data_IF_593779436258
#
_entry.id   IF_593779436258
#
_cell.length_a   1.000
_cell.length_b   1.000
_cell.length_c   1.000
_cell.angle_alpha   90.00
_cell.angle_beta   90.00
_cell.angle_gamma   90.00
#
_symmetry.space_group_name_H-M   'P 1'
#
loop_
_entity.id
_entity.type
_entity.pdbx_description
1 polymer ?
#
# COMPACT_ATOMS: atom_id res chain seq x y z
N UNK A 1 24.88 15.69 3.72
CA UNK A 1 24.46 14.91 4.60
C UNK A 1 23.98 13.54 3.81
N UNK A 2 23.42 12.42 4.35
CA UNK A 2 22.78 11.45 3.66
C UNK A 2 21.06 11.68 3.91
N UNK A 3 20.54 11.53 2.55
CA UNK A 3 19.35 11.71 2.66
C UNK A 3 18.11 10.34 3.59
N UNK A 4 17.37 11.16 4.14
CA UNK A 4 16.46 9.69 5.53
C UNK A 4 15.58 10.02 3.93
N UNK A 5 14.83 8.76 3.98
CA UNK A 5 13.54 8.34 3.12
C UNK A 5 12.80 7.49 4.23
N UNK A 6 11.42 8.02 4.46
CA UNK A 6 10.07 7.30 4.90
C UNK A 6 9.73 6.84 3.38
N UNK A 7 9.34 5.32 3.07
CA UNK A 7 8.65 5.21 2.44
C UNK A 7 7.09 4.56 3.09
N UNK A 8 6.04 4.73 2.40
CA UNK A 8 4.66 4.15 3.03
C UNK A 8 4.04 3.06 2.03
N UNK A 9 3.24 2.41 2.33
CA UNK A 9 2.11 1.57 1.71
C UNK A 9 1.16 2.63 1.65
N UNK A 10 0.26 2.38 1.02
CA UNK A 10 -1.35 3.24 0.97
C UNK A 10 -2.32 3.12 1.43
N UNK A 11 -2.80 1.75 1.25
CA UNK A 11 -3.78 1.41 1.49
C UNK A 11 -4.05 0.87 2.75
N UNK A 12 -4.85 0.90 3.30
CA UNK A 12 -4.28 0.20 4.88
C UNK A 12 -3.36 0.97 6.12
N UNK A 13 -2.52 1.94 5.14
CA UNK A 13 -1.19 2.52 5.90
C UNK A 13 -1.59 3.91 6.26
N UNK A 14 -1.74 4.77 4.68
CA UNK A 14 -2.22 6.33 4.51
C UNK A 14 -3.48 6.48 4.85
N UNK A 15 -4.30 5.17 4.58
CA UNK A 15 -5.98 6.08 3.78
C UNK A 15 -6.69 4.25 4.45
N UNK A 16 -7.58 4.60 4.82
CA UNK A 16 -8.76 3.33 4.97
C UNK A 16 -10.00 3.45 3.92
N UNK A 17 -9.19 2.18 2.56
CA UNK A 17 -9.92 2.00 2.08
C UNK A 17 -10.52 0.61 2.23
N UNK A 18 -10.84 -0.18 2.58
CA UNK A 18 -11.23 -1.72 3.31
C UNK A 18 -12.58 -1.56 2.10
N UNK A 19 -13.30 -1.08 2.85
CA UNK A 19 -15.34 -0.90 2.15
C UNK A 19 -14.80 -0.61 0.26
N UNK A 20 -14.13 0.28 -0.33
CA UNK A 20 -14.20 0.65 -1.70
C UNK A 20 -13.47 -0.69 -2.40
N UNK A 21 -11.96 -1.57 -1.71
CA UNK A 21 -11.73 -2.53 -2.01
C UNK A 21 -12.30 -3.54 -2.47
N UNK A 22 -13.08 -4.09 -1.20
CA UNK A 22 -14.20 -5.22 -1.02
C UNK A 22 -15.27 -5.25 -1.88
N UNK A 23 -15.80 -3.81 -1.73
CA UNK A 23 -17.54 -3.51 -3.10
C UNK A 23 -16.44 -3.88 -4.53
N UNK A 24 -15.87 -3.31 -5.20
CA UNK A 24 -14.89 -3.59 -6.40
C UNK A 24 -14.34 -4.89 -6.45
N UNK A 25 -14.06 -5.57 -5.36
CA UNK A 25 -13.60 -7.03 -6.12
C UNK A 25 -14.66 -7.74 -5.50
N UNK A 26 -15.99 -8.02 -5.09
CA UNK A 26 -17.23 -8.34 -4.94
C UNK A 26 -17.86 -8.12 -6.51
N UNK A 27 -18.08 -7.30 -6.67
CA UNK A 27 -18.74 -6.74 -8.51
C UNK A 27 -17.79 -7.54 -9.13
N UNK A 28 -16.29 -7.46 -9.64
CA UNK A 28 -15.47 -8.00 -10.48
C UNK A 28 -15.47 -9.47 -10.42
N UNK A 29 -15.67 -10.06 -9.31
CA UNK A 29 -15.72 -11.60 -8.97
C UNK A 29 -17.31 -11.86 -9.60
N UNK A 30 -18.07 -11.38 -8.92
CA UNK A 30 -19.67 -11.48 -9.91
C UNK A 30 -19.75 -11.14 -12.02
N UNK A 31 -19.26 -10.81 -11.91
CA UNK A 31 -18.92 -9.69 -13.26
C UNK A 31 -17.90 -10.92 -14.37
N UNK A 32 -17.24 -11.65 -13.80
CA UNK A 32 -16.21 -12.42 -14.39
C UNK A 32 -17.22 -14.28 -13.85
N UNK A 33 -17.95 -14.30 -13.72
CA UNK A 33 -18.49 -15.50 -12.95
C UNK A 33 -17.95 -16.32 -11.80
N UNK A 34 -17.00 -15.51 -11.18
CA UNK A 34 -16.45 -16.39 -10.15
C UNK A 34 -17.35 -16.29 -8.49
N UNK A 35 -16.70 -17.57 -8.12
CA UNK A 35 -17.08 -17.45 -6.63
C UNK A 35 -17.09 -16.15 -5.80
N UNK A 36 -17.61 -15.33 -5.35
CA UNK A 36 -17.08 -14.12 -4.34
C UNK A 36 -16.25 -14.40 -3.10
N UNK A 37 -15.18 -14.19 -3.10
CA UNK A 37 -14.64 -14.83 -1.72
C UNK A 37 -15.10 -13.99 -1.02
N UNK A 38 -14.58 -14.33 0.39
CA UNK A 38 -14.52 -13.70 1.54
C UNK A 38 -14.37 -12.58 1.88
N UNK A 39 -14.60 -11.36 2.59
CA UNK A 39 -14.32 -10.19 3.06
C UNK A 39 -12.87 -10.17 3.40
N UNK A 40 -12.59 -11.09 4.68
CA UNK A 40 -11.77 -11.61 5.08
C UNK A 40 -10.34 -11.85 4.36
N UNK A 41 -10.71 -12.54 3.35
CA UNK A 41 -9.54 -13.37 2.21
C UNK A 41 -9.18 -11.84 1.43
N UNK A 42 -10.03 -10.98 0.96
CA UNK A 42 -9.86 -10.35 0.42
C UNK A 42 -9.05 -9.35 0.81
N UNK A 43 -9.39 -8.76 2.22
CA UNK A 43 -8.68 -8.03 3.03
C UNK A 43 -6.54 -8.47 3.42
N UNK A 44 -6.76 -9.95 3.15
CA UNK A 44 -5.15 -10.94 3.56
C UNK A 44 -4.44 -10.56 2.19
N UNK A 45 -5.26 -10.11 1.26
CA UNK A 45 -4.64 -9.80 -0.12
C UNK A 45 -4.15 -8.47 -0.75
N UNK A 46 -4.61 -7.52 0.29
CA UNK A 46 -4.41 -6.23 -0.13
C UNK A 46 -2.99 -5.48 -0.10
N UNK A 47 -2.27 -4.89 -0.61
CA UNK A 47 -0.73 -4.88 -0.69
C UNK A 47 -0.47 -5.50 -2.09
N UNK A 48 -1.07 -6.24 -2.21
CA UNK A 48 -0.35 -7.11 -3.39
C UNK A 48 -0.54 -6.24 -5.02
N UNK A 49 -0.12 -6.32 -6.49
CA UNK A 49 -0.84 -6.10 -7.35
C UNK A 49 -2.12 -6.60 -7.60
N UNK A 50 -3.14 -6.20 -8.46
CA UNK A 50 -4.42 -6.59 -8.96
C UNK A 50 -4.22 -8.06 -9.90
N UNK A 51 -3.49 -8.11 -10.24
CA UNK A 51 -3.30 -10.04 -11.01
C UNK A 51 -2.62 -10.45 -9.80
N UNK A 52 -1.90 -10.42 -9.03
CA UNK A 52 -0.99 -11.10 -7.77
C UNK A 52 -2.54 -11.73 -7.32
N UNK A 53 -3.01 -10.62 -6.82
CA UNK A 53 -4.59 -10.85 -5.82
C UNK A 53 -5.40 -11.91 -6.08
N UNK A 54 -5.52 -11.54 -7.37
CA UNK A 54 -6.77 -12.61 -8.04
C UNK A 54 -6.08 -13.56 -8.06
N UNK A 55 -5.26 -14.23 -8.18
CA UNK A 55 -3.80 -15.35 -8.39
C UNK A 55 -4.34 -16.16 -7.04
N UNK A 56 -4.15 -15.32 -5.86
CA UNK A 56 -4.09 -15.87 -4.85
C UNK A 56 -5.49 -16.34 -4.33
N UNK A 57 -6.68 -15.55 -4.74
CA UNK A 57 -7.94 -15.80 -4.46
C UNK A 57 -8.57 -16.67 -5.02
N UNK A 58 -8.47 -17.00 -6.24
CA UNK A 58 -8.58 -18.49 -7.47
C UNK A 58 -7.76 -18.75 -8.10
N UNK A 59 -6.79 -19.12 -7.45
CA UNK A 59 -5.77 -20.17 -7.72
C UNK A 59 -6.10 -20.93 -9.59
N UNK A 60 -7.21 -22.03 -9.15
CA UNK A 60 -7.53 -22.47 -10.09
C UNK A 60 -8.35 -22.03 -11.06
N UNK A 61 -8.46 -20.57 -10.71
CA UNK A 61 -9.36 -20.16 -12.27
C UNK A 61 -8.74 -19.91 -13.48
N UNK A 62 -9.75 -19.98 -14.03
CA UNK A 62 -8.70 -19.94 -15.80
C UNK A 62 -8.17 -18.44 -16.01
N UNK A 63 -6.66 -18.13 -16.52
CA UNK A 63 -6.19 -17.20 -16.64
C UNK A 63 -6.69 -16.08 -17.42
N UNK A 64 -7.39 -16.41 -18.48
CA UNK A 64 -8.29 -15.50 -18.87
C UNK A 64 -9.84 -15.08 -18.50
N UNK A 65 -10.40 -15.78 -17.44
CA UNK A 65 -11.41 -15.30 -16.41
C UNK A 65 -10.43 -14.24 -15.32
N UNK A 66 -9.44 -14.84 -15.07
CA UNK A 66 -9.12 -13.69 -13.46
C UNK A 66 -8.67 -12.50 -14.23
N UNK A 67 -7.96 -12.43 -15.82
CA UNK A 67 -8.10 -10.97 -16.62
C UNK A 67 -9.29 -10.40 -16.72
N UNK A 68 -9.80 -11.19 -17.03
CA UNK A 68 -11.63 -10.50 -16.92
C UNK A 68 -12.10 -9.96 -15.80
N UNK A 69 -11.48 -10.46 -14.34
CA UNK A 69 -12.14 -10.14 -13.47
C UNK A 69 -11.08 -8.95 -12.66
N UNK A 70 -9.98 -9.30 -13.45
CA UNK A 70 -9.12 -7.41 -13.24
C UNK A 70 -9.58 -6.35 -14.09
N UNK A 71 -9.76 -6.21 -15.07
CA UNK A 71 -10.40 -5.20 -16.04
C UNK A 71 -11.78 -4.68 -15.16
N UNK A 72 -12.71 -5.59 -14.78
CA UNK A 72 -13.82 -5.80 -14.29
C UNK A 72 -13.52 -4.58 -13.13
N UNK A 73 -13.07 -5.16 -11.98
CA UNK A 73 -12.64 -4.67 -10.88
C UNK A 73 -12.28 -3.55 -10.75
N UNK A 74 -11.01 -2.64 -12.22
CA UNK A 74 -10.79 -1.78 -12.49
C UNK A 74 -11.84 -0.54 -13.03
N UNK A 75 -12.92 -1.53 -13.69
CA UNK A 75 -13.85 -0.74 -14.57
C UNK A 75 -14.65 -0.13 -13.29
N UNK A 76 -15.47 -1.48 -12.38
CA UNK A 76 -15.92 -0.71 -10.92
C UNK A 76 -15.78 0.09 -10.15
N UNK A 77 -14.10 -0.10 -9.71
CA UNK A 77 -13.54 1.17 -8.62
C UNK A 77 -13.58 2.62 -9.55
N UNK A 78 -13.30 2.82 -10.50
CA UNK A 78 -13.58 3.83 -11.28
C UNK A 78 -14.44 4.42 -11.60
N UNK A 79 -15.81 3.44 -11.54
CA UNK A 79 -17.13 4.14 -11.70
C UNK A 79 -17.47 4.22 -10.32
N UNK A 80 -17.43 3.82 -9.16
CA UNK A 80 -17.41 4.05 -7.93
C UNK A 80 -17.43 5.35 -7.69
N UNK A 81 -15.55 5.98 -8.28
CA UNK A 81 -14.85 7.19 -7.97
C UNK A 81 -15.41 8.08 -8.82
N UNK A 82 -16.30 7.78 -10.50
CA UNK A 82 -16.67 8.82 -10.89
C UNK A 82 -17.90 9.45 -10.43
N UNK A 83 -18.52 7.91 -9.49
CA UNK A 83 -19.82 8.52 -8.99
C UNK A 83 -19.71 9.29 -7.52
N UNK A 84 -18.34 9.25 -7.05
CA UNK A 84 -18.35 9.88 -5.43
C UNK A 84 -18.30 8.79 -4.20
N UNK A 85 -18.51 7.69 -5.08
CA UNK A 85 -19.23 6.59 -3.84
C UNK A 85 -17.65 6.31 -3.28
N UNK A 86 -16.01 6.64 -3.75
CA UNK A 86 -15.58 5.83 -2.84
C UNK A 86 -15.42 6.47 -1.66
N UNK A 87 -14.93 5.67 -0.42
CA UNK A 87 -14.57 6.22 0.65
C UNK A 87 -13.23 5.82 1.11
N UNK A 88 -12.16 6.99 0.94
CA UNK A 88 -11.15 6.20 1.30
C UNK A 88 -10.45 7.25 2.18
N UNK A 89 -10.81 7.66 3.60
CA UNK A 89 -10.31 8.44 4.83
C UNK A 89 -8.91 8.39 5.16
N UNK A 90 -8.13 8.87 5.41
CA UNK A 90 -6.83 8.82 5.91
C UNK A 90 -6.73 8.73 6.87
N UNK A 91 -6.19 7.81 8.02
CA UNK A 91 -5.65 7.24 9.18
C UNK A 91 -5.62 8.36 10.37
N UNK A 92 -6.27 8.70 11.33
CA UNK A 92 -6.16 9.38 12.34
C UNK A 92 -4.72 10.02 12.72
N UNK A 93 -4.36 11.55 12.45
CA UNK A 93 -2.91 11.86 12.51
C UNK A 93 -1.88 11.72 11.53
N UNK A 94 -2.11 11.01 10.43
CA UNK A 94 -1.32 10.58 8.81
C UNK A 94 -0.81 11.74 8.71
N UNK A 95 -1.80 12.91 7.84
CA UNK A 95 -1.42 13.61 7.42
C UNK A 95 -0.12 15.21 8.14
N UNK A 96 -0.64 15.34 9.09
CA UNK A 96 0.22 15.83 10.37
C UNK A 96 1.76 14.88 10.65
N UNK A 97 1.91 13.42 10.52
CA UNK A 97 2.99 12.79 10.62
C UNK A 97 3.60 13.63 9.39
N UNK A 98 3.24 12.91 8.37
CA UNK A 98 3.86 13.36 7.22
C UNK A 98 4.27 14.74 6.75
N UNK A 99 3.42 16.08 7.02
CA UNK A 99 4.02 17.50 6.86
C UNK A 99 5.18 17.45 7.96
N UNK A 100 5.30 16.90 9.68
CA UNK A 100 5.78 16.86 10.65
C UNK A 100 7.57 16.29 9.86
N UNK A 101 7.63 15.05 8.62
CA UNK A 101 8.67 14.23 8.89
C UNK A 101 9.25 15.31 7.72
N UNK A 102 8.05 15.86 6.65
CA UNK A 102 8.89 16.90 5.76
C UNK A 102 9.48 18.10 6.15
N UNK A 103 9.08 18.52 7.40
CA UNK A 103 9.52 19.99 8.25
C UNK A 103 10.80 19.87 8.59
N UNK A 104 10.86 18.07 9.10
CA UNK A 104 12.39 17.75 9.78
C UNK A 104 13.13 17.16 8.64
N UNK A 105 12.80 17.51 7.81
CA UNK A 105 14.04 17.03 6.07
C UNK A 105 13.76 15.77 6.01
N UNK A 106 13.00 14.72 6.25
CA UNK A 106 12.83 13.35 5.37
C UNK A 106 12.18 13.27 4.39
N UNK A 107 13.06 13.27 3.21
CA UNK A 107 12.23 12.70 1.84
C UNK A 107 10.88 11.27 2.02
N UNK A 108 9.56 11.53 1.58
CA UNK A 108 8.82 10.80 1.95
C UNK A 108 8.71 10.03 0.14
N UNK A 109 8.36 8.95 0.09
CA UNK A 109 7.70 8.02 -0.96
C UNK A 109 6.57 7.54 -0.30
N UNK A 110 6.32 6.88 -1.50
CA UNK A 110 4.99 5.53 -2.06
C UNK A 110 5.11 4.55 -2.57
N UNK A 111 5.32 3.36 -2.10
CA UNK A 111 5.16 2.32 -2.46
C UNK A 111 3.89 1.55 -2.43
N UNK A 112 3.21 0.85 -3.14
CA UNK A 112 1.86 0.61 -3.13
C UNK A 112 1.10 -0.61 -3.95
N UNK A 113 0.67 -1.35 -3.48
CA UNK A 113 -0.18 -2.33 -4.62
C UNK A 113 -1.15 -1.90 -5.70
N UNK A 114 -1.58 -0.56 -5.25
CA UNK A 114 -2.35 0.65 -5.64
C UNK A 114 -1.96 1.08 -7.34
N UNK A 115 -2.88 0.61 -8.69
CA UNK A 115 -2.44 1.53 -9.43
C UNK A 115 -1.80 2.97 -9.75
N UNK A 116 -1.06 3.18 -10.64
CA UNK A 116 -0.35 4.80 -10.66
C UNK A 116 -1.87 5.64 -10.57
N UNK A 117 -2.64 5.73 -11.35
CA UNK A 117 -4.22 6.19 -11.34
C UNK A 117 -4.98 6.94 -10.38
N UNK A 118 -4.92 5.11 -9.66
CA UNK A 118 -5.41 5.50 -8.03
C UNK A 118 -4.66 6.10 -7.31
N UNK A 119 -3.13 5.68 -7.32
CA UNK A 119 -2.30 6.37 -6.45
C UNK A 119 -2.30 8.37 -6.17
N UNK A 120 -2.29 8.60 -7.39
CA UNK A 120 -2.14 10.22 -7.34
C UNK A 120 -3.48 10.77 -7.26
N UNK A 121 -4.66 10.04 -7.35
CA UNK A 121 -6.07 10.42 -6.96
C UNK A 121 -6.20 10.15 -5.80
N UNK A 122 -6.09 9.04 -4.97
CA UNK A 122 -6.15 9.16 -3.55
C UNK A 122 -5.10 10.61 -2.92
N UNK A 123 -3.62 10.77 -3.09
CA UNK A 123 -2.81 11.51 -2.97
C UNK A 123 -3.15 13.14 -2.85
N UNK A 124 -3.99 13.28 -4.23
CA UNK A 124 -4.95 14.33 -4.68
C UNK A 124 -5.84 15.17 -3.83
N UNK A 125 -6.80 14.11 -3.20
CA UNK A 125 -7.75 13.99 -2.74
C UNK A 125 -7.45 14.66 -1.55
N UNK A 126 -6.76 14.05 -1.27
CA UNK A 126 -6.22 14.49 0.29
C UNK A 126 -5.12 15.36 0.39
N UNK A 127 -4.80 16.50 -0.31
CA UNK A 127 -3.59 17.74 -0.88
C UNK A 127 -2.61 16.98 -0.50
N UNK A 128 -1.88 16.20 -0.55
CA UNK A 128 -0.77 15.42 0.08
C UNK A 128 0.29 14.89 -1.29
N UNK A 129 0.32 16.06 -2.38
CA UNK A 129 0.75 15.45 -3.99
C UNK A 129 2.06 16.20 -3.48
N UNK A 130 2.52 17.46 -2.84
CA UNK A 130 3.61 18.08 -2.92
C UNK A 130 4.08 17.43 -1.55
N UNK A 131 4.08 16.57 -0.83
CA UNK A 131 5.13 16.42 0.34
C UNK A 131 5.55 14.84 -0.22
N UNK A 132 5.34 14.32 -1.16
CA UNK A 132 5.73 13.05 -1.96
C UNK A 132 7.03 13.15 -2.83
N UNK A 133 8.14 12.77 -2.33
CA UNK A 133 8.97 13.11 -3.74
C UNK A 133 9.06 11.90 -4.46
N UNK A 134 8.71 10.72 -4.35
CA UNK A 134 8.61 9.62 -5.10
C UNK A 134 7.12 8.70 -5.30
N UNK A 135 6.80 8.36 -5.81
CA UNK A 135 5.69 7.95 -6.20
C UNK A 135 5.46 6.15 -6.88
N UNK A 136 5.77 5.32 -6.24
CA UNK A 136 6.07 3.85 -6.84
C UNK A 136 4.35 2.91 -7.17
N UNK A 137 3.96 2.65 -7.95
CA UNK A 137 2.84 2.44 -8.04
C UNK A 137 2.67 0.43 -8.89
N UNK A 138 2.24 -0.02 -8.32
CA UNK A 138 2.22 -1.95 -9.37
C UNK A 138 2.46 -1.71 -10.72
N UNK A 139 1.68 -0.60 -11.46
CA UNK A 139 1.45 -0.26 -12.81
C UNK A 139 3.39 -0.72 -13.46
N UNK A 140 4.09 -0.29 -12.78
CA UNK A 140 5.30 -0.18 -13.11
C UNK A 140 6.85 -1.12 -12.74
N UNK A 141 5.80 -2.23 -11.55
CA UNK A 141 6.88 -2.43 -10.66
C UNK A 141 6.37 -4.21 -10.75
N UNK A 142 7.19 -5.15 -10.10
CA UNK A 142 6.82 -6.81 -10.24
C UNK A 142 6.19 -6.29 -9.01
N UNK A 143 5.09 -6.96 -8.19
CA UNK A 143 3.98 -7.42 -7.29
C UNK A 143 5.19 -6.89 -5.97
N UNK A 144 4.76 -6.52 -4.95
CA UNK A 144 5.15 -7.13 -3.46
C UNK A 144 5.05 -8.30 -3.37
N UNK A 145 6.01 -9.00 -2.77
CA UNK A 145 6.94 -8.51 -1.87
C UNK A 145 8.37 -8.51 -2.75
N UNK A 146 8.41 -8.62 -3.81
CA UNK A 146 9.44 -7.80 -5.04
C UNK A 146 10.11 -6.94 -4.32
N UNK A 147 11.60 -6.49 -4.08
CA UNK A 147 12.15 -5.10 -4.04
C UNK A 147 11.77 -4.32 -4.73
N UNK A 148 11.74 -4.16 -5.81
CA UNK A 148 11.49 -3.42 -7.24
C UNK A 148 11.12 -1.80 -7.07
N UNK A 149 9.59 -1.48 -6.42
CA UNK A 149 9.04 -0.57 -6.08
C UNK A 149 10.26 0.03 -5.40
N UNK A 150 10.36 -0.07 -3.81
CA UNK A 150 10.96 0.28 -2.99
C UNK A 150 12.54 0.39 -3.43
N UNK A 151 13.30 -0.31 -4.14
CA UNK A 151 14.70 0.40 -5.05
C UNK A 151 14.65 1.15 -5.66
N UNK A 152 13.43 1.41 -6.22
CA UNK A 152 13.03 2.64 -7.28
C UNK A 152 12.82 3.71 -6.45
N UNK A 153 12.13 3.97 -5.35
CA UNK A 153 12.04 4.89 -4.47
C UNK A 153 12.79 5.40 -3.79
N UNK A 154 13.85 4.42 -3.73
CA UNK A 154 15.44 4.59 -3.07
C UNK A 154 16.02 5.57 -4.53
N UNK A 155 16.67 5.21 -5.00
CA UNK A 155 17.01 5.97 -6.36
C UNK A 155 16.52 7.46 -6.83
N UNK A 156 15.41 7.38 -7.21
CA UNK A 156 14.73 8.45 -7.02
C UNK A 156 15.33 9.75 -5.85
N UNK A 157 14.89 9.57 -4.77
CA UNK A 157 15.00 10.09 -3.78
C UNK A 157 16.78 10.25 -3.56
N UNK A 158 17.81 9.93 -4.04
CA UNK A 158 19.70 9.42 -4.06
C UNK A 158 19.33 8.91 -2.17
N UNK A 159 18.18 8.15 -1.64
CA UNK A 159 18.79 7.54 -0.77
C UNK A 159 19.31 6.29 -0.30
N UNK A 160 19.80 6.10 0.93
CA UNK A 160 19.98 4.79 1.00
C UNK A 160 19.49 4.06 1.59
N UNK A 161 19.79 2.60 1.92
CA UNK A 161 18.66 1.59 2.31
C UNK A 161 19.35 1.68 3.93
N UNK A 162 20.07 2.07 4.41
CA UNK A 162 20.58 2.10 5.86
C UNK A 162 20.05 3.36 6.37
N UNK A 163 20.00 4.81 5.78
CA UNK A 163 18.91 5.41 5.79
C UNK A 163 17.50 5.86 5.55
N UNK A 164 16.90 4.97 5.19
CA UNK A 164 15.60 4.63 4.91
C UNK A 164 14.60 3.39 6.36
N UNK A 165 13.32 4.00 5.87
CA UNK A 165 12.43 3.31 6.64
C UNK A 165 11.33 2.41 5.61
N UNK A 166 10.73 1.75 5.66
CA UNK A 166 9.46 1.42 5.28
C UNK A 166 8.79 1.20 6.67
N UNK A 167 7.35 1.48 5.67
CA UNK A 167 6.24 1.51 6.57
C UNK A 167 5.20 0.98 5.93
N UNK A 168 4.42 -0.19 6.48
CA UNK A 168 3.23 -0.86 6.23
C UNK A 168 1.96 -1.92 6.64
N UNK A 169 1.52 -1.99 6.61
CA UNK A 169 0.51 -3.09 7.29
C UNK A 169 0.30 -4.27 6.84
N UNK A 170 1.13 -4.78 6.16
CA UNK A 170 1.15 -6.17 5.31
C UNK A 170 2.74 -6.70 5.39
N UNK A 171 2.33 -8.52 5.71
CA UNK A 171 3.67 -8.71 5.46
C UNK A 171 4.47 -8.76 4.30
N UNK A 172 3.39 -8.56 2.99
CA UNK A 172 4.23 -7.82 1.96
C UNK A 172 5.29 -6.79 1.65
N UNK A 173 4.53 -5.80 2.70
CA UNK A 173 5.41 -4.87 2.95
C UNK A 173 6.91 -4.74 3.52
N UNK A 174 6.62 -5.94 4.70
CA UNK A 174 7.73 -5.84 5.65
C UNK A 174 8.68 -7.09 4.87
N UNK A 175 8.33 -7.73 4.07
CA UNK A 175 9.50 -9.11 3.07
C UNK A 175 10.06 -8.26 1.70
N UNK A 176 9.23 -6.90 1.37
CA UNK A 176 9.87 -6.45 0.39
C UNK A 176 10.58 -5.50 1.09
N UNK A 177 10.70 -4.70 2.50
CA UNK A 177 11.89 -4.25 2.44
C UNK A 177 12.57 -4.86 3.18
N UNK A 178 12.69 -6.03 3.37
CA UNK A 178 13.68 -7.08 3.73
C UNK A 178 14.24 -7.61 2.56
N UNK A 179 13.57 -7.58 1.62
CA UNK A 179 14.46 -8.10 0.48
C UNK A 179 15.14 -7.20 -0.35
N UNK A 180 15.11 -5.29 -0.12
CA UNK A 180 15.54 -4.28 -0.37
C UNK A 180 16.78 -4.00 1.11
N UNK A 181 17.00 -4.48 1.85
CA UNK A 181 17.62 -4.29 3.02
C UNK A 181 17.40 -2.81 3.88
N UNK A 182 16.26 -3.06 3.72
CA UNK A 182 15.44 -1.66 4.53
C UNK A 182 14.81 -2.12 5.51
N UNK A 183 14.89 -1.28 6.75
CA UNK A 183 14.24 -1.74 7.63
C UNK A 183 12.82 -1.67 7.63
N UNK A 184 11.79 -2.18 8.67
CA UNK A 184 10.51 -1.80 8.27
C UNK A 184 9.81 -1.62 9.40
N UNK A 185 8.85 -0.44 9.52
CA UNK A 185 7.72 -0.70 10.85
C UNK A 185 6.26 -1.03 10.63
N UNK A 186 5.68 -1.85 10.89
CA UNK A 186 4.62 -2.37 11.19
C UNK A 186 3.50 -1.30 11.60
N UNK A 187 2.34 -1.13 10.75
CA UNK A 187 1.22 -0.33 11.00
C UNK A 187 0.21 -1.25 12.01
N UNK A 188 0.11 -1.19 13.33
CA UNK A 188 -1.40 -2.15 14.01
C UNK A 188 -3.26 -1.86 13.41
N UNK A 189 -3.41 -0.47 12.58
CA UNK A 189 -4.24 -0.34 12.49
C UNK A 189 -5.31 -0.60 10.66
N UNK A 190 -3.96 -1.20 10.05
CA UNK A 190 -4.31 -2.02 9.12
C UNK A 190 -4.78 -3.49 8.92
N UNK A 191 -4.19 -4.08 7.96
CA UNK A 191 -5.06 -5.62 7.71
C UNK A 191 -4.39 -6.44 8.33
N UNK A 192 -3.17 -6.62 8.13
CA UNK A 192 -2.82 -7.77 8.85
C UNK A 192 -2.70 -7.43 10.45
N UNK A 193 -2.74 -8.52 11.47
CA UNK A 193 -2.38 -8.62 12.80
C UNK A 193 -0.95 -8.35 12.95
N UNK A 194 -0.87 -7.07 14.44
CA UNK A 194 0.64 -7.02 14.60
C UNK A 194 1.76 -8.10 14.46
N UNK A 195 1.12 -9.03 15.57
CA UNK A 195 2.45 -10.54 15.42
C UNK A 195 2.86 -11.14 14.27
N UNK A 196 2.03 -10.96 13.41
CA UNK A 196 2.02 -11.56 11.63
C UNK A 196 3.29 -10.46 11.42
N UNK A 197 2.99 -9.20 11.27
CA UNK A 197 3.83 -8.09 11.01
C UNK A 197 5.60 -8.54 11.32
N UNK A 198 5.22 -8.10 13.07
CA UNK A 198 6.49 -8.86 13.55
C UNK A 198 7.32 -10.27 13.47
N UNK A 199 6.31 -11.63 13.02
CA UNK A 199 7.06 -12.38 12.46
C UNK A 199 7.92 -12.87 11.65
N UNK A 200 7.49 -11.89 10.35
CA UNK A 200 7.74 -11.44 8.89
C UNK A 200 9.25 -10.29 9.20
N UNK A 201 9.56 -9.69 10.65
CA UNK A 201 10.58 -8.85 10.71
C UNK A 201 10.52 -7.49 10.36
N UNK A 202 9.21 -7.04 10.70
CA UNK A 202 8.99 -6.08 11.20
C UNK A 202 9.87 -5.50 12.47
N UNK A 203 10.42 -4.07 12.75
CA UNK A 203 11.46 -3.97 13.74
C UNK A 203 10.89 -3.75 14.93
N UNK A 204 9.18 -3.18 14.62
CA UNK A 204 8.01 -2.92 15.61
C UNK A 204 6.69 -2.87 15.04
N UNK A 205 5.76 -2.48 15.99
CA UNK A 205 4.61 -2.06 15.35
C UNK A 205 3.98 -0.82 15.87
N UNK A 206 3.76 0.33 15.22
CA UNK A 206 2.90 1.22 15.65
C UNK A 206 1.27 0.92 16.01
N UNK A 207 1.08 1.23 16.86
CA UNK A 207 -0.90 1.77 16.78
C UNK A 207 -1.05 3.35 16.80
N UNK A 208 -0.45 3.79 16.52
CA UNK A 208 -1.06 5.66 16.41
C UNK A 208 0.35 6.19 15.60
N UNK A 209 -0.33 7.45 14.93
CA UNK A 209 0.94 8.23 14.41
C UNK A 209 1.84 8.23 15.03
N UNK A 210 1.47 9.23 16.26
CA UNK A 210 2.78 9.60 17.41
C UNK A 210 3.66 8.55 17.67
N UNK A 211 3.13 7.11 17.97
CA UNK A 211 3.64 5.79 17.69
C UNK A 211 5.30 5.86 17.05
N UNK A 212 4.26 5.61 15.41
CA UNK A 212 5.01 5.84 14.45
C UNK A 212 6.14 6.68 14.51
N UNK A 213 5.79 8.10 14.63
CA UNK A 213 6.69 9.11 14.34
C UNK A 213 8.27 8.64 15.46
N UNK A 214 7.54 8.39 16.52
CA UNK A 214 8.83 8.27 17.58
C UNK A 214 9.84 6.95 16.91
N UNK A 215 9.26 5.79 16.17
CA UNK A 215 9.66 4.76 15.47
C UNK A 215 10.50 5.09 14.03
N UNK A 216 10.49 6.26 13.71
CA UNK A 216 10.81 6.22 12.59
C UNK A 216 12.27 7.34 12.66
N UNK A 217 12.14 7.66 13.99
CA UNK A 217 13.32 8.42 14.36
C UNK A 217 14.58 7.64 15.39
N UNK A 218 13.98 6.70 15.64
CA UNK A 218 14.87 6.24 16.43
C UNK A 218 15.78 5.05 15.69
#
# INVERSE_FOLDING_TARGET
MSVRLAVFDCDGTLVDGQGAVCEAMETAFAEAGLPTPDRHDIRQIVGLSLPMALRHLVPDAPAEQRAHAVEAYKTAFRSAREAGQVSEPLYPGIADLLRELKADGWALAVATGKSDRGLRACVATHGLTDLFDSLQAADFHPSKPAPEMLLAALDECLAEPANSVMIGDTIYDIEMAAAAGVRSIGVGWGYHPPDTLLSAGAVGVANTAAELRTMIDG
#
